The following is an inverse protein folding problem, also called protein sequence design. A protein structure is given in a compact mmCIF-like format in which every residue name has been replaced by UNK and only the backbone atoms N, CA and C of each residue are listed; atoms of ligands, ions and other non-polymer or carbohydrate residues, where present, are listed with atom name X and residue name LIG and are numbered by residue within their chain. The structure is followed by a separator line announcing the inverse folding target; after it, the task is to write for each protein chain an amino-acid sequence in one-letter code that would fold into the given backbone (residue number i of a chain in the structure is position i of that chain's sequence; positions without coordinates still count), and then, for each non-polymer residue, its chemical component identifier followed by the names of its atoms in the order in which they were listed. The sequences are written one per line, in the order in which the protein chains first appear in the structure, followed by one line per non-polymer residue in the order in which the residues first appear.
data_IF_556930575450
#
_entry.id   IF_556930575450
#
_cell.length_a   1.000
_cell.length_b   1.000
_cell.length_c   1.000
_cell.angle_alpha   90.00
_cell.angle_beta   90.00
_cell.angle_gamma   90.00
#
_symmetry.space_group_name_H-M   'P 1'
#
loop_
_entity.id
_entity.type
_entity.pdbx_description
1 polymer ?
#
# COMPACT_ATOMS: atom_id res chain seq x y z
N UNK A 1 -7.23 31.61 2.70
CA UNK A 1 -6.25 31.02 2.78
C UNK A 1 -6.77 29.42 2.25
N UNK A 2 -6.60 28.75 1.04
CA UNK A 2 -6.75 27.59 1.28
C UNK A 2 -5.94 26.25 1.91
N UNK A 3 -6.28 26.25 2.97
CA UNK A 3 -5.31 24.66 3.64
C UNK A 3 -4.94 23.54 2.51
N UNK A 4 -4.25 23.73 2.50
CA UNK A 4 -3.52 22.15 1.27
C UNK A 4 -4.11 20.98 2.24
N UNK A 5 -4.70 20.34 2.01
CA UNK A 5 -4.73 18.61 2.65
C UNK A 5 -3.26 18.41 2.84
N UNK A 6 -2.64 18.42 3.74
CA UNK A 6 -1.61 17.42 4.05
C UNK A 6 -1.72 16.31 2.74
N UNK A 7 -0.68 16.26 1.92
CA UNK A 7 -0.39 14.99 1.04
C UNK A 7 -0.17 13.79 1.77
N UNK A 8 -0.59 12.47 2.00
CA UNK A 8 -0.53 11.73 2.40
C UNK A 8 0.46 10.97 1.93
N UNK A 9 1.25 10.46 2.27
CA UNK A 9 2.51 9.82 1.62
C UNK A 9 2.61 8.38 1.53
N UNK A 10 2.40 7.61 0.55
CA UNK A 10 2.31 6.01 0.87
C UNK A 10 3.75 5.70 0.66
N UNK A 11 4.04 4.80 1.79
CA UNK A 11 5.31 4.13 1.03
C UNK A 11 5.14 2.76 0.68
N UNK A 12 5.84 2.18 -0.33
CA UNK A 12 5.48 0.92 -0.35
C UNK A 12 6.76 0.10 -0.81
N UNK A 13 6.91 -0.95 -0.35
CA UNK A 13 7.46 -2.08 -0.34
C UNK A 13 7.55 -3.31 -0.81
N UNK A 14 8.28 -3.80 -1.81
CA UNK A 14 7.87 -4.81 -2.69
C UNK A 14 9.46 -5.70 -2.13
N UNK A 15 9.28 -7.31 -1.79
CA UNK A 15 10.75 -7.96 -1.92
C UNK A 15 10.25 -9.59 -1.95
N UNK A 16 11.58 -9.90 -2.56
CA UNK A 16 10.91 -11.28 -2.61
C UNK A 16 11.53 -11.94 -1.01
N UNK A 17 11.29 -13.04 -0.53
CA UNK A 17 11.42 -14.04 0.81
C UNK A 17 11.00 -15.26 0.29
N UNK A 18 12.32 -16.08 0.70
CA UNK A 18 11.94 -17.69 0.84
C UNK A 18 11.21 -17.91 1.38
N UNK A 19 10.07 -18.59 1.16
CA UNK A 19 8.84 -19.53 1.84
C UNK A 19 8.91 -21.23 1.34
N UNK A 20 9.20 -22.25 2.24
CA UNK A 20 9.51 -23.57 1.27
C UNK A 20 10.55 -24.17 0.44
N UNK A 21 11.16 -23.09 0.37
CA UNK A 21 12.59 -23.42 -0.96
C UNK A 21 12.16 -22.55 -2.05
N UNK A 22 11.45 -22.39 -2.02
CA UNK A 22 10.55 -21.20 -3.12
C UNK A 22 10.89 -19.82 -3.05
N UNK A 23 11.30 -18.87 -4.02
CA UNK A 23 11.19 -17.54 -3.86
C UNK A 23 9.82 -16.61 -3.65
N UNK A 24 9.29 -16.58 -2.70
CA UNK A 24 7.56 -15.53 -3.06
C UNK A 24 8.05 -14.15 -3.00
N UNK A 25 7.28 -13.17 -3.22
CA UNK A 25 7.14 -11.89 -3.93
C UNK A 25 6.01 -11.67 -2.27
N UNK A 26 6.50 -10.63 -1.46
CA UNK A 26 5.32 -9.48 -0.90
C UNK A 26 5.84 -8.66 -0.93
N UNK A 27 4.83 -7.67 -0.31
CA UNK A 27 4.71 -6.72 -0.13
C UNK A 27 4.21 -5.68 0.91
N UNK A 28 4.15 -4.74 1.22
CA UNK A 28 3.75 -4.14 2.58
C UNK A 28 3.39 -2.12 1.83
N UNK A 29 2.34 -1.90 2.26
CA UNK A 29 2.52 -0.40 2.43
C UNK A 29 2.41 0.34 3.95
N UNK A 30 3.24 1.16 3.84
CA UNK A 30 3.08 2.11 5.16
C UNK A 30 2.28 3.70 4.76
N UNK A 31 1.24 4.13 5.39
CA UNK A 31 0.11 4.74 5.65
C UNK A 31 0.29 5.90 7.02
N UNK A 32 1.00 6.73 7.14
CA UNK A 32 1.22 7.38 8.35
C UNK A 32 1.82 6.66 9.24
N UNK A 33 1.37 6.23 10.68
CA UNK A 33 1.96 5.44 11.24
C UNK A 33 1.42 3.64 11.22
N UNK A 34 0.66 3.03 10.36
CA UNK A 34 0.42 1.98 9.50
C UNK A 34 0.70 1.22 8.98
N UNK A 35 1.22 -0.14 9.19
CA UNK A 35 2.07 -0.72 8.51
C UNK A 35 1.01 -1.62 8.17
N UNK A 36 0.62 -2.19 6.65
CA UNK A 36 -0.18 -3.23 6.03
C UNK A 36 0.69 -3.94 5.33
N UNK A 37 0.72 -5.43 5.63
CA UNK A 37 1.40 -6.47 4.69
C UNK A 37 0.56 -7.21 4.36
N UNK A 38 1.29 -7.45 3.05
CA UNK A 38 0.67 -8.72 1.82
C UNK A 38 1.36 -9.86 1.19
N UNK A 39 0.96 -10.92 0.95
CA UNK A 39 0.97 -12.19 0.78
C UNK A 39 1.44 -11.84 -0.47
N UNK A 40 1.03 -11.39 -1.53
CA UNK A 40 1.44 -10.81 -2.38
C UNK A 40 1.28 -9.42 -3.35
N UNK A 41 2.69 -9.01 -4.43
CA UNK A 41 2.00 -7.69 -4.27
C UNK A 41 0.81 -7.51 -5.56
N UNK A 42 0.04 -8.24 -5.87
CA UNK A 42 -1.28 -7.91 -6.36
C UNK A 42 -2.12 -7.74 -5.61
N UNK A 43 -1.87 -8.29 -4.34
CA UNK A 43 -2.94 -7.98 -3.00
C UNK A 43 -2.95 -6.46 -2.65
N UNK A 44 -1.81 -6.13 -2.82
CA UNK A 44 -0.83 -4.71 -2.32
C UNK A 44 -1.97 -3.52 -3.22
N UNK A 45 -2.16 -4.19 -5.01
CA UNK A 45 -2.43 -3.09 -5.63
C UNK A 45 -3.43 -2.93 -5.83
N UNK A 46 -4.08 -4.35 -5.54
CA UNK A 46 -6.09 -4.33 -4.90
C UNK A 46 -6.47 -2.80 -3.93
N UNK A 47 -5.74 -3.04 -2.65
CA UNK A 47 -5.96 -2.27 -1.64
C UNK A 47 -5.74 -0.75 -2.32
N UNK A 48 -4.06 -0.59 -3.02
CA UNK A 48 -4.16 0.69 -3.37
C UNK A 48 -5.51 1.28 -4.79
N UNK A 49 -5.99 0.27 -5.07
CA UNK A 49 -6.66 0.72 -6.22
C UNK A 49 -8.16 0.97 -5.59
N UNK A 50 -8.73 0.25 -4.15
CA UNK A 50 -9.94 0.70 -3.92
C UNK A 50 -9.67 1.98 -3.29
N UNK A 51 -8.25 2.22 -1.65
CA UNK A 51 -7.83 3.25 -1.47
C UNK A 51 -8.09 4.59 -2.12
N UNK A 52 -7.42 4.48 -3.60
CA UNK A 52 -7.45 5.61 -4.21
C UNK A 52 -9.48 6.11 -4.82
N UNK A 53 -9.65 5.09 -4.76
CA UNK A 53 -11.30 5.03 -5.17
C UNK A 53 -11.75 5.39 -4.35
N UNK A 54 -11.81 5.40 -3.12
CA UNK A 54 -12.12 5.89 -1.76
C UNK A 54 -12.22 7.16 -1.23
N UNK A 55 -10.81 7.31 -1.58
CA UNK A 55 -10.30 9.37 -1.66
C UNK A 55 -11.14 10.58 -2.89
N UNK A 56 -11.23 9.99 -3.87
CA UNK A 56 -11.81 10.73 -4.58
C UNK A 56 -13.12 10.84 -4.82
N UNK A 57 -14.22 10.17 -3.72
CA UNK A 57 -15.67 10.10 -3.51
C UNK A 57 -15.78 10.92 -2.54
N UNK A 58 -14.95 11.25 -2.17
CA UNK A 58 -15.35 12.48 -0.62
C UNK A 58 -14.76 13.78 -0.92
N UNK A 59 -14.63 14.24 -2.11
CA UNK A 59 -14.33 15.44 -2.45
C UNK A 59 -15.23 15.83 -3.10
#
# INVERSE_FOLDING_TARGET
MKTLSPQRWLVVRVWLEPDMGLGVWRASVRRDDQYLYFACPRALITYLSTAVQLQDRTT
#
